data_IF_640304130618
#
_entry.id   IF_640304130618
#
_cell.length_a   1.000
_cell.length_b   1.000
_cell.length_c   1.000
_cell.angle_alpha   90.00
_cell.angle_beta   90.00
_cell.angle_gamma   90.00
#
_symmetry.space_group_name_H-M   'P 1'
#
loop_
_entity.id
_entity.type
_entity.pdbx_description
1 polymer ?
#
# COMPACT_ATOMS: atom_id res chain seq x y z
N UNK A 1 -27.71 -9.88 7.16
CA UNK A 1 -27.63 -11.57 6.97
C UNK A 1 -26.33 -11.98 7.87
N UNK A 2 -24.95 -11.21 7.55
CA UNK A 2 -23.89 -11.85 8.83
C UNK A 2 -24.08 -11.33 10.13
N UNK A 3 -24.33 -9.69 10.25
CA UNK A 3 -24.07 -9.45 11.66
C UNK A 3 -25.21 -10.48 12.18
N UNK A 4 -26.83 -10.48 11.42
CA UNK A 4 -27.76 -11.37 12.33
C UNK A 4 -27.45 -12.81 12.62
N UNK A 5 -27.02 -13.94 11.39
CA UNK A 5 -26.14 -15.04 11.67
C UNK A 5 -24.89 -14.80 13.50
N UNK A 6 -24.19 -13.99 13.65
CA UNK A 6 -23.39 -14.01 13.93
C UNK A 6 -24.31 -13.98 15.64
N UNK A 7 -25.47 -12.55 16.08
CA UNK A 7 -26.71 -13.15 16.91
C UNK A 7 -27.14 -13.66 17.12
N UNK A 8 -27.24 -14.97 16.46
CA UNK A 8 -27.39 -16.13 16.98
C UNK A 8 -26.90 -16.89 17.68
N UNK A 9 -25.27 -16.50 17.49
CA UNK A 9 -24.76 -17.76 18.31
C UNK A 9 -23.99 -17.10 19.33
N UNK A 10 -24.13 -17.66 20.70
CA UNK A 10 -22.85 -17.33 21.69
C UNK A 10 -21.35 -17.61 21.56
N UNK A 11 -20.49 -16.31 21.66
CA UNK A 11 -19.59 -16.69 21.38
C UNK A 11 -18.35 -16.98 22.48
N UNK A 12 -19.07 -17.26 23.46
CA UNK A 12 -18.45 -17.94 24.59
C UNK A 12 -18.61 -19.48 24.89
N UNK A 13 -19.67 -20.33 23.28
CA UNK A 13 -19.60 -21.43 23.20
C UNK A 13 -18.72 -22.03 22.58
N UNK A 14 -17.93 -21.27 21.75
CA UNK A 14 -17.36 -21.54 20.73
C UNK A 14 -15.68 -22.10 20.81
N UNK A 15 -15.53 -22.68 20.00
CA UNK A 15 -14.05 -23.16 20.22
C UNK A 15 -13.07 -22.25 20.15
N UNK A 16 -12.01 -22.22 21.25
CA UNK A 16 -10.94 -21.46 21.61
C UNK A 16 -9.68 -22.06 21.03
N UNK A 17 -9.78 -23.16 20.37
CA UNK A 17 -8.71 -24.00 20.27
C UNK A 17 -8.44 -23.65 18.30
N UNK A 18 -7.28 -23.67 18.13
CA UNK A 18 -6.67 -22.98 16.88
C UNK A 18 -6.72 -24.97 15.80
N UNK A 19 -6.24 -24.49 14.80
CA UNK A 19 -6.77 -25.66 13.95
C UNK A 19 -5.17 -25.51 13.03
N UNK A 20 -4.54 -26.44 12.74
CA UNK A 20 -3.19 -26.57 11.74
C UNK A 20 -3.53 -27.59 10.60
N UNK A 21 -3.39 -26.63 9.41
CA UNK A 21 -3.33 -27.39 7.76
C UNK A 21 -1.93 -27.26 6.99
N UNK A 22 -2.17 -28.27 6.38
CA UNK A 22 -0.89 -28.32 5.70
C UNK A 22 -0.89 -27.45 3.95
N UNK A 23 -0.24 -26.62 4.00
CA UNK A 23 -0.26 -26.01 2.73
C UNK A 23 1.04 -25.94 1.95
N UNK A 24 1.17 -25.91 0.74
CA UNK A 24 1.64 -26.12 -0.71
C UNK A 24 2.12 -24.39 -0.79
N UNK A 25 3.23 -24.34 -0.33
CA UNK A 25 4.04 -22.96 -0.11
C UNK A 25 5.53 -22.83 -1.43
N UNK A 26 5.53 -22.27 -2.66
CA UNK A 26 6.71 -22.62 -3.54
C UNK A 26 7.37 -23.89 -3.35
N UNK A 27 6.69 -25.11 -3.92
CA UNK A 27 6.83 -26.72 -4.11
C UNK A 27 7.13 -27.50 -2.46
N UNK A 28 7.05 -26.60 -1.53
CA UNK A 28 7.05 -26.79 -0.25
C UNK A 28 5.76 -27.40 0.77
N UNK A 29 6.08 -28.34 1.50
CA UNK A 29 4.54 -28.47 2.47
C UNK A 29 4.80 -27.75 3.48
N UNK A 30 4.10 -26.88 4.50
CA UNK A 30 4.11 -25.99 5.13
C UNK A 30 3.00 -26.03 6.10
N UNK A 31 3.14 -26.03 7.32
CA UNK A 31 2.04 -26.53 8.11
C UNK A 31 1.67 -24.52 8.57
N UNK A 32 0.22 -24.31 8.77
CA UNK A 32 -0.25 -23.38 8.68
C UNK A 32 -1.29 -23.17 9.88
N UNK A 33 -1.31 -22.63 11.16
CA UNK A 33 -2.14 -22.59 12.11
C UNK A 33 -3.36 -21.71 11.59
N UNK A 34 -4.92 -21.74 11.81
CA UNK A 34 -5.82 -21.09 11.66
C UNK A 34 -6.82 -20.53 12.93
N UNK A 35 -7.18 -19.71 12.45
CA UNK A 35 -8.03 -19.07 13.73
C UNK A 35 -9.16 -19.98 14.07
N UNK A 36 -9.41 -19.65 15.71
CA UNK A 36 -10.29 -20.72 16.08
C UNK A 36 -11.76 -19.97 15.74
N UNK A 37 -12.83 -20.58 16.29
CA UNK A 37 -13.77 -20.62 15.78
C UNK A 37 -14.47 -19.16 16.50
N UNK A 38 -13.91 -19.26 17.83
CA UNK A 38 -14.10 -17.85 18.60
C UNK A 38 -13.25 -16.73 18.18
N UNK A 39 -12.18 -16.69 17.26
CA UNK A 39 -11.77 -15.35 16.73
C UNK A 39 -12.44 -15.30 15.54
N UNK A 40 -12.83 -16.20 14.41
CA UNK A 40 -13.26 -16.15 13.50
C UNK A 40 -14.83 -15.47 13.99
N UNK A 41 -15.58 -15.76 15.18
CA UNK A 41 -16.69 -15.15 15.28
C UNK A 41 -16.36 -13.42 15.08
N UNK A 42 -15.71 -13.39 16.38
CA UNK A 42 -14.95 -11.29 16.32
C UNK A 42 -14.81 -11.01 14.85
N UNK A 43 -13.65 -11.36 14.04
CA UNK A 43 -13.33 -10.77 13.13
C UNK A 43 -14.57 -10.80 11.91
N UNK A 44 -15.45 -11.50 12.06
CA UNK A 44 -17.03 -11.76 11.03
C UNK A 44 -18.01 -10.91 11.65
N UNK A 45 -18.32 -10.85 12.94
CA UNK A 45 -19.33 -9.66 13.76
C UNK A 45 -18.45 -8.54 13.51
N UNK A 46 -17.58 -8.18 13.78
CA UNK A 46 -17.29 -6.40 14.05
C UNK A 46 -16.63 -6.30 12.67
N UNK A 47 -16.43 -6.99 11.73
CA UNK A 47 -16.78 -6.51 10.27
C UNK A 47 -17.83 -5.76 10.05
N UNK A 48 -18.89 -7.10 10.61
CA UNK A 48 -20.80 -6.80 9.58
C UNK A 48 -20.80 -5.03 10.51
N UNK A 49 -20.76 -5.05 11.95
CA UNK A 49 -20.80 -3.68 13.29
C UNK A 49 -20.57 -2.76 11.98
N UNK A 50 -19.17 -2.71 11.70
CA UNK A 50 -18.27 -1.71 10.95
C UNK A 50 -18.78 -1.12 9.48
N UNK A 51 -19.51 -2.06 8.91
CA UNK A 51 -20.55 -1.74 7.99
C UNK A 51 -21.83 -1.19 7.81
N UNK A 52 -22.48 -1.43 9.01
CA UNK A 52 -23.70 -1.53 9.04
C UNK A 52 -23.73 0.50 9.71
N UNK A 53 -22.56 0.62 10.51
CA UNK A 53 -22.77 1.74 10.97
C UNK A 53 -23.24 1.94 12.69
N UNK A 54 -23.05 0.35 13.42
CA UNK A 54 -23.51 0.31 14.56
C UNK A 54 -22.48 0.21 15.33
N UNK A 55 -21.79 1.85 15.40
CA UNK A 55 -20.48 2.11 15.94
C UNK A 55 -20.52 1.61 17.38
N UNK A 56 -21.07 1.50 18.33
CA UNK A 56 -21.08 1.40 19.62
C UNK A 56 -20.92 0.02 20.14
N UNK A 57 -21.85 -0.72 19.58
CA UNK A 57 -21.84 -2.47 19.55
C UNK A 57 -20.42 -2.58 18.76
N UNK A 58 -20.14 -1.95 17.58
CA UNK A 58 -18.42 -2.29 17.08
C UNK A 58 -17.53 -2.12 18.08
N UNK A 59 -17.28 -1.42 18.95
CA UNK A 59 -16.51 -0.52 19.49
C UNK A 59 -16.12 -1.82 20.92
N UNK A 60 -17.72 -1.78 21.94
CA UNK A 60 -17.74 -2.87 22.60
C UNK A 60 -17.09 -4.13 22.30
N UNK A 61 -17.46 -5.02 21.26
CA UNK A 61 -16.96 -6.18 20.29
C UNK A 61 -16.15 -6.29 20.21
N UNK A 62 -14.96 -5.07 19.27
CA UNK A 62 -13.68 -4.98 18.84
C UNK A 62 -12.88 -5.24 20.39
N UNK A 63 -13.34 -4.20 21.15
CA UNK A 63 -12.52 -4.44 22.56
C UNK A 63 -12.34 -5.69 23.52
N UNK A 64 -13.77 -5.97 23.51
CA UNK A 64 -13.86 -7.83 24.21
C UNK A 64 -12.95 -8.74 23.22
N UNK A 65 -13.21 -8.48 21.93
CA UNK A 65 -11.79 -9.25 21.36
C UNK A 65 -10.57 -9.33 21.40
N UNK A 66 -9.84 -7.92 22.13
CA UNK A 66 -8.51 -8.12 21.67
C UNK A 66 -7.89 -7.71 23.48
N UNK A 67 -8.95 -7.83 24.08
CA UNK A 67 -8.61 -8.12 25.15
C UNK A 67 -9.27 -10.30 25.87
N UNK A 68 -9.51 -11.13 25.05
CA UNK A 68 -10.22 -11.95 25.18
C UNK A 68 -9.19 -13.01 24.62
N UNK A 69 -9.02 -13.03 23.12
CA UNK A 69 -8.73 -13.88 22.40
C UNK A 69 -6.85 -13.15 22.48
N UNK A 70 -5.96 -14.65 22.63
CA UNK A 70 -5.16 -14.88 23.50
C UNK A 70 -3.52 -14.59 22.04
N UNK A 71 -3.58 -15.10 20.86
CA UNK A 71 -3.07 -15.41 19.88
C UNK A 71 -4.22 -15.07 18.73
N UNK A 72 -3.86 -13.85 17.60
CA UNK A 72 -3.90 -13.52 16.94
C UNK A 72 -4.31 -14.39 15.29
N UNK A 73 -4.38 -14.53 14.29
CA UNK A 73 -4.28 -14.77 13.12
C UNK A 73 -4.68 -13.68 11.60
N UNK A 74 -3.87 -13.89 10.60
CA UNK A 74 -4.78 -12.98 9.92
C UNK A 74 -4.57 -11.30 9.67
N UNK A 75 -4.44 -10.62 10.81
CA UNK A 75 -3.69 -9.53 11.29
C UNK A 75 -5.09 -8.74 12.20
N UNK A 76 -6.07 -9.92 12.43
CA UNK A 76 -7.08 -9.63 13.39
C UNK A 76 -7.17 -8.47 14.12
N UNK A 77 -6.20 -8.47 14.83
CA UNK A 77 -5.60 -7.47 16.04
C UNK A 77 -5.21 -6.18 15.63
N UNK A 78 -4.89 -5.60 14.08
CA UNK A 78 -5.01 -5.02 13.65
C UNK A 78 -6.12 -4.50 13.29
N UNK A 79 -6.47 -4.92 12.61
CA UNK A 79 -8.29 -5.23 11.97
C UNK A 79 -9.16 -4.25 13.15
N UNK A 80 -9.12 -5.10 14.74
CA UNK A 80 -10.03 -4.90 15.48
C UNK A 80 -9.33 -3.54 16.12
N UNK A 81 -8.11 -3.56 15.96
CA UNK A 81 -7.87 -2.08 16.46
C UNK A 81 -8.22 -1.13 15.41
N UNK A 82 -7.74 -1.17 14.33
CA UNK A 82 -8.62 -0.74 13.21
C UNK A 82 -10.24 0.28 13.29
N UNK A 83 -11.14 -1.06 13.75
CA UNK A 83 -12.50 -1.07 14.59
C UNK A 83 -12.79 -0.37 15.68
N UNK A 84 -11.90 -0.01 16.58
CA UNK A 84 -12.24 0.44 17.90
C UNK A 84 -11.88 2.18 17.37
N UNK A 85 -10.58 2.00 16.74
CA UNK A 85 -10.27 3.58 16.56
C UNK A 85 -11.46 4.36 15.09
N UNK A 86 -12.26 3.29 14.32
CA UNK A 86 -12.85 4.19 13.51
C UNK A 86 -14.33 4.39 14.32
N UNK A 87 -14.68 3.51 15.05
CA UNK A 87 -15.79 3.42 16.05
C UNK A 87 -15.64 5.12 16.90
N UNK A 88 -14.66 4.80 17.83
CA UNK A 88 -14.90 6.11 18.35
C UNK A 88 -14.49 7.22 17.59
N UNK A 89 -14.21 7.42 16.68
CA UNK A 89 -14.39 8.90 15.71
C UNK A 89 -15.87 8.45 15.28
N UNK A 90 -16.39 7.94 15.09
CA UNK A 90 -18.21 8.13 14.48
C UNK A 90 -18.79 8.27 15.76
N UNK A 91 -18.49 7.88 17.28
CA UNK A 91 -19.28 8.33 18.17
C UNK A 91 -19.25 9.39 18.45
N UNK A 92 -18.09 10.40 18.33
CA UNK A 92 -17.54 11.93 18.09
C UNK A 92 -16.19 12.19 18.94
N UNK A 93 -15.58 10.74 19.72
CA UNK A 93 -14.39 10.48 20.15
C UNK A 93 -13.47 10.80 18.90
N UNK A 94 -12.83 12.26 18.62
CA UNK A 94 -11.82 12.13 17.35
C UNK A 94 -10.54 12.36 18.19
N UNK A 95 -10.48 12.15 19.27
CA UNK A 95 -9.13 12.39 19.93
C UNK A 95 -7.84 11.33 19.61
N UNK A 96 -6.72 11.73 19.22
CA UNK A 96 -5.70 11.17 18.49
C UNK A 96 -6.30 9.76 17.45
N UNK A 97 -7.45 10.20 16.88
CA UNK A 97 -8.09 9.46 15.64
C UNK A 97 -6.66 8.88 14.55
N UNK A 98 -6.22 10.44 14.46
CA UNK A 98 -5.24 9.74 13.30
C UNK A 98 -4.02 9.42 13.57
N UNK A 99 -3.36 10.07 15.23
CA UNK A 99 -2.26 9.45 15.01
C UNK A 99 -2.16 7.48 15.86
N UNK A 100 -3.74 6.97 15.35
CA UNK A 100 -3.98 5.76 16.13
C UNK A 100 -3.98 4.79 14.60
N UNK A 101 -4.70 5.79 13.80
CA UNK A 101 -4.10 5.16 11.96
C UNK A 101 -2.99 5.22 11.38
N UNK A 102 -2.23 6.33 11.62
CA UNK A 102 -1.08 5.97 11.67
C UNK A 102 -0.26 5.20 12.03
N UNK A 103 -0.28 4.81 13.33
CA UNK A 103 0.39 3.40 14.02
C UNK A 103 -0.39 2.12 13.63
N UNK A 104 -1.14 1.91 13.02
CA UNK A 104 -1.96 0.73 12.13
C UNK A 104 -1.14 1.07 11.27
N UNK A 105 -1.53 1.79 10.22
CA UNK A 105 -0.90 1.70 8.81
C UNK A 105 1.31 1.72 9.03
N UNK A 106 1.66 1.65 10.08
CA UNK A 106 2.99 1.30 10.15
C UNK A 106 2.89 0.07 10.00
N UNK A 107 2.26 -0.80 10.38
CA UNK A 107 2.11 -1.92 10.79
C UNK A 107 1.13 -2.56 9.44
N UNK A 108 0.70 -1.49 8.57
CA UNK A 108 0.04 -2.68 8.02
C UNK A 108 -0.81 -1.51 6.54
N UNK A 109 -0.02 -1.49 5.41
CA UNK A 109 0.23 -0.35 4.73
C UNK A 109 -0.89 -0.74 3.53
N UNK A 110 -2.25 -0.54 4.00
CA UNK A 110 -3.48 -0.56 3.17
C UNK A 110 -3.56 0.77 2.81
N UNK A 111 -4.24 0.46 1.11
CA UNK A 111 -4.75 2.12 0.63
C UNK A 111 -5.67 2.33 1.15
N UNK A 112 -6.65 1.56 2.24
CA UNK A 112 -7.80 2.28 2.39
C UNK A 112 -8.05 2.98 3.38
N UNK A 113 -6.59 2.70 4.28
CA UNK A 113 -6.55 3.34 5.61
C UNK A 113 -5.73 4.39 5.64
N UNK A 114 -4.79 5.12 4.32
CA UNK A 114 -4.05 5.43 3.62
C UNK A 114 -5.15 6.74 3.45
N UNK A 115 -6.61 5.87 2.81
CA UNK A 115 -7.53 6.99 1.91
C UNK A 115 -8.17 7.33 3.27
N UNK A 116 -8.59 6.97 4.44
CA UNK A 116 -9.54 7.45 5.97
C UNK A 116 -8.32 7.96 6.40
N UNK A 117 -6.97 8.51 6.40
CA UNK A 117 -6.20 9.16 7.35
C UNK A 117 -5.94 10.54 6.15
N UNK A 118 -6.50 10.40 4.79
CA UNK A 118 -6.64 11.68 4.14
C UNK A 118 -8.02 12.26 4.28
N UNK A 119 -9.06 11.16 4.39
CA UNK A 119 -9.80 11.81 4.62
C UNK A 119 -10.43 13.18 6.02
N UNK A 120 -9.87 11.92 7.09
CA UNK A 120 -9.32 12.89 9.15
C UNK A 120 -8.54 13.97 8.06
N UNK A 121 -7.24 14.42 7.41
CA UNK A 121 -6.76 15.45 7.17
C UNK A 121 -7.60 16.67 6.11
N UNK A 122 -8.04 16.12 5.64
CA UNK A 122 -8.80 16.75 4.72
C UNK A 122 -10.02 17.64 5.30
N UNK A 123 -10.74 16.76 6.43
CA UNK A 123 -11.87 17.27 7.48
C UNK A 123 -10.70 18.44 8.71
N UNK A 124 -9.79 17.90 8.64
CA UNK A 124 -9.02 19.22 9.40
C UNK A 124 -8.45 20.64 8.83
N UNK A 125 -8.75 20.52 7.17
CA UNK A 125 -8.28 21.44 6.42
C UNK A 125 -6.58 21.56 6.26
N UNK A 126 -6.25 20.28 6.54
CA UNK A 126 -4.41 19.71 5.95
C UNK A 126 -4.71 19.25 4.83
N UNK A 127 -4.87 20.50 3.69
CA UNK A 127 -4.67 19.79 2.89
C UNK A 127 -3.10 18.74 1.96
N UNK A 128 -2.17 19.46 2.46
CA UNK A 128 -0.41 18.82 2.06
C UNK A 128 -0.35 17.38 3.00
N UNK A 129 -1.63 17.21 3.91
CA UNK A 129 -1.11 16.15 4.40
C UNK A 129 -2.15 14.95 3.84
N UNK A 130 -3.93 15.46 3.36
CA UNK A 130 -4.83 14.70 3.10
C UNK A 130 -4.08 14.16 1.01
N UNK A 131 -3.83 15.46 0.75
CA UNK A 131 -3.52 15.08 -0.40
C UNK A 131 -2.36 14.03 -0.52
N UNK A 132 -1.28 14.00 0.32
CA UNK A 132 0.03 13.30 0.20
C UNK A 132 -0.26 11.49 0.91
N UNK A 133 -1.91 11.31 1.74
CA UNK A 133 -2.02 10.47 1.84
C UNK A 133 -2.83 9.95 0.92
N UNK A 134 -3.47 10.85 0.61
CA UNK A 134 -4.77 10.18 -1.02
C UNK A 134 -3.97 9.68 -2.12
N UNK A 135 -2.76 10.51 -2.43
CA UNK A 135 -1.63 10.12 -3.66
C UNK A 135 -0.99 8.82 -3.56
N UNK A 136 -0.41 8.68 -1.78
CA UNK A 136 -0.16 7.03 -1.64
C UNK A 136 -1.03 6.02 -1.67
N UNK A 137 -2.42 6.06 -1.28
CA UNK A 137 -3.61 5.41 -1.21
C UNK A 137 -3.78 4.78 -2.74
N UNK A 138 -4.01 5.69 -3.82
CA UNK A 138 -3.90 5.80 -5.59
C UNK A 138 -3.09 5.17 -6.02
N UNK A 139 -2.08 4.93 -5.47
CA UNK A 139 -0.73 4.20 -5.89
C UNK A 139 -0.45 2.76 -5.11
N UNK A 140 -0.98 2.92 -4.59
CA UNK A 140 -0.38 1.31 -3.54
C UNK A 140 -1.09 0.26 -4.25
N UNK A 141 -1.21 -0.94 -3.58
CA UNK A 141 -1.44 -2.22 -4.45
C UNK A 141 -3.21 -2.35 -4.28
N UNK A 142 -4.07 -2.50 -5.67
CA UNK A 142 -5.45 -2.80 -5.37
C UNK A 142 -5.98 -2.40 -7.00
N UNK A 143 -6.77 -2.86 -7.27
CA UNK A 143 -7.82 -2.76 -8.52
C UNK A 143 -8.28 -1.43 -8.44
N UNK A 144 -8.12 -0.34 -9.12
CA UNK A 144 -8.83 0.81 -9.01
C UNK A 144 -10.17 1.15 -9.34
N UNK A 145 -10.71 0.37 -9.63
CA UNK A 145 -12.07 -0.26 -10.09
C UNK A 145 -12.72 0.43 -8.29
N UNK A 146 -11.81 -0.57 -7.29
CA UNK A 146 -12.46 -0.29 -6.08
C UNK A 146 -11.66 0.92 -5.22
N UNK A 147 -11.11 2.01 -5.96
CA UNK A 147 -11.07 2.94 -5.48
C UNK A 147 -11.36 4.34 -6.03
N UNK A 148 -12.83 4.24 -7.10
CA UNK A 148 -13.54 5.11 -7.38
C UNK A 148 -13.85 6.70 -6.45
N UNK A 149 -14.25 6.13 -4.75
CA UNK A 149 -14.73 6.86 -3.33
C UNK A 149 -12.93 7.90 -3.38
N UNK A 150 -12.18 7.36 -3.38
CA UNK A 150 -10.59 7.87 -3.35
C UNK A 150 -10.24 8.44 -5.06
N UNK A 151 -10.63 8.21 -5.71
CA UNK A 151 -10.98 9.83 -6.66
C UNK A 151 -11.86 10.36 -6.82
N UNK A 152 -13.08 10.40 -5.91
CA UNK A 152 -13.86 11.18 -5.70
C UNK A 152 -12.97 12.36 -4.85
N UNK A 153 -12.51 11.65 -3.58
CA UNK A 153 -11.61 12.35 -2.58
C UNK A 153 -10.58 13.40 -3.15
N UNK A 154 -9.86 12.20 -4.40
CA UNK A 154 -8.70 13.22 -4.84
C UNK A 154 -9.56 14.90 -5.18
N UNK A 155 -10.48 14.68 -5.96
CA UNK A 155 -11.16 15.53 -6.91
C UNK A 155 -11.58 16.65 -5.85
N UNK A 156 -11.96 16.49 -4.79
CA UNK A 156 -12.20 17.39 -3.42
C UNK A 156 -10.95 18.05 -3.21
N UNK A 157 -10.09 17.37 -3.16
CA UNK A 157 -8.52 17.98 -2.26
C UNK A 157 -8.01 18.47 -3.35
N UNK A 158 -8.00 18.57 -4.68
CA UNK A 158 -7.57 19.48 -5.78
C UNK A 158 -8.50 20.80 -6.01
N UNK A 159 -9.89 20.27 -5.83
CA UNK A 159 -10.54 21.36 -6.03
C UNK A 159 -10.51 22.85 -5.21
N UNK A 160 -10.30 21.93 -3.55
CA UNK A 160 -10.23 22.54 -2.39
C UNK A 160 -8.37 23.81 -3.04
N UNK A 161 -7.42 22.47 -3.11
CA UNK A 161 -5.94 23.18 -3.84
C UNK A 161 -5.82 24.37 -5.20
N UNK A 162 -7.26 24.33 -5.43
CA UNK A 162 -7.24 25.30 -6.92
C UNK A 162 -7.20 24.40 -8.10
N UNK A 163 -6.90 23.08 -7.97
CA UNK A 163 -6.02 22.75 -9.39
C UNK A 163 -7.49 21.71 -10.27
N UNK A 164 -8.27 23.12 -10.57
CA UNK A 164 -9.92 22.72 -11.58
C UNK A 164 -9.56 21.83 -12.36
N UNK A 165 -8.86 21.56 -13.38
CA UNK A 165 -9.02 20.35 -14.13
C UNK A 165 -8.71 19.07 -13.85
N UNK A 166 -7.92 19.22 -13.44
CA UNK A 166 -7.29 17.47 -12.07
C UNK A 166 -8.37 17.41 -11.48
N UNK A 167 -9.39 18.33 -10.49
CA UNK A 167 -10.54 17.88 -9.89
C UNK A 167 -11.60 17.26 -10.67
N UNK A 168 -11.92 17.72 -11.96
CA UNK A 168 -12.73 17.61 -12.97
C UNK A 168 -13.00 16.19 -13.42
N UNK A 169 -11.42 15.92 -13.68
CA UNK A 169 -11.21 14.50 -14.04
C UNK A 169 -10.77 13.96 -13.45
N UNK A 170 -10.68 13.60 -11.89
CA UNK A 170 -10.47 12.73 -10.76
C UNK A 170 -12.02 12.73 -10.68
N UNK A 171 -13.50 13.43 -10.73
CA UNK A 171 -14.25 13.48 -10.45
C UNK A 171 -15.32 12.87 -11.46
N UNK A 172 -14.84 12.77 -12.81
CA UNK A 172 -15.17 12.32 -14.43
C UNK A 172 -14.60 10.91 -13.82
N UNK A 173 -13.50 10.07 -14.27
CA UNK A 173 -13.20 8.76 -13.70
C UNK A 173 -14.07 8.15 -12.51
N UNK A 174 -14.05 8.87 -11.49
CA UNK A 174 -14.83 7.94 -10.46
C UNK A 174 -16.30 7.98 -10.91
N UNK A 175 -17.09 8.66 -11.88
CA UNK A 175 -17.97 8.11 -12.32
C UNK A 175 -18.30 7.27 -13.22
N UNK A 176 -17.35 7.61 -14.44
CA UNK A 176 -17.17 6.68 -15.51
C UNK A 176 -16.60 5.30 -15.18
N UNK A 177 -15.71 5.28 -14.20
CA UNK A 177 -15.49 3.80 -13.19
C UNK A 177 -16.75 2.87 -12.49
N UNK A 178 -17.33 3.78 -12.25
CA UNK A 178 -18.86 3.59 -11.71
C UNK A 178 -20.18 2.93 -12.67
N UNK A 179 -20.23 3.50 -13.93
CA UNK A 179 -21.05 3.34 -14.97
C UNK A 179 -19.72 2.22 -15.68
N UNK A 180 -18.75 1.93 -15.51
CA UNK A 180 -18.40 1.06 -16.63
C UNK A 180 -18.72 -0.74 -15.66
N UNK A 181 -18.41 -0.73 -14.49
CA UNK A 181 -19.23 -1.36 -13.47
C UNK A 181 -19.97 -1.47 -12.74
N UNK A 182 -21.35 -0.86 -13.66
CA UNK A 182 -22.43 -0.95 -13.63
C UNK A 182 -22.95 -0.52 -11.96
N UNK A 183 -22.04 0.14 -11.46
CA UNK A 183 -22.58 0.76 -10.32
C UNK A 183 -23.32 1.63 -10.08
N UNK A 184 -24.26 2.10 -8.86
CA UNK A 184 -24.77 2.94 -8.60
C UNK A 184 -23.77 4.16 -8.80
N UNK A 185 -23.75 5.03 -9.09
CA UNK A 185 -23.56 6.66 -9.07
C UNK A 185 -23.78 7.61 -8.05
N UNK A 186 -23.79 7.83 -7.17
CA UNK A 186 -24.21 8.71 -6.02
C UNK A 186 -24.54 10.39 -6.79
N UNK A 187 -25.25 10.64 -6.07
CA UNK A 187 -25.86 11.84 -6.41
C UNK A 187 -24.48 13.45 -6.44
N UNK A 188 -24.02 12.93 -4.91
CA UNK A 188 -22.55 14.14 -4.82
C UNK A 188 -21.65 14.69 -6.21
N UNK A 189 -21.62 13.34 -6.98
CA UNK A 189 -20.50 13.16 -8.01
C UNK A 189 -21.20 13.68 -9.10
N UNK A 190 -22.82 13.68 -9.31
CA UNK A 190 -23.27 15.19 -10.38
C UNK A 190 -23.28 16.42 -9.79
N UNK A 191 -23.46 16.54 -8.70
CA UNK A 191 -23.42 17.84 -7.74
C UNK A 191 -22.03 18.49 -8.00
N UNK A 192 -20.97 17.66 -7.87
CA UNK A 192 -19.20 18.23 -8.13
C UNK A 192 -19.27 18.64 -9.66
N UNK A 193 -19.80 17.97 -10.32
CA UNK A 193 -19.16 17.79 -11.87
C UNK A 193 -20.70 18.81 -12.27
N UNK A 194 -22.00 19.16 -11.90
CA UNK A 194 -22.58 20.07 -12.63
C UNK A 194 -21.35 21.85 -12.17
N UNK A 195 -20.58 21.90 -11.00
CA UNK A 195 -19.73 23.06 -11.01
C UNK A 195 -18.92 23.09 -11.94
N UNK A 196 -18.36 22.26 -12.51
CA UNK A 196 -17.71 22.70 -14.20
C UNK A 196 -18.45 23.11 -15.24
N UNK A 197 -18.10 24.08 -16.10
CA UNK A 197 -17.83 24.28 -17.52
C UNK A 197 -17.39 23.19 -18.54
N UNK A 198 -16.49 22.18 -18.04
CA UNK A 198 -16.09 21.17 -19.19
C UNK A 198 -17.56 20.42 -19.74
N UNK A 199 -17.32 20.06 -20.97
CA UNK A 199 -17.89 19.13 -20.99
C UNK A 199 -17.86 17.58 -21.09
N UNK A 200 -18.71 16.66 -20.20
CA UNK A 200 -18.53 15.71 -19.87
C UNK A 200 -17.59 14.63 -20.89
N UNK A 201 -16.91 13.49 -20.12
CA UNK A 201 -15.98 12.67 -20.50
C UNK A 201 -16.86 11.38 -20.88
N UNK A 202 -17.18 11.33 -22.64
CA UNK A 202 -18.03 9.83 -22.85
C UNK A 202 -17.09 8.55 -22.44
N UNK A 203 -18.03 7.57 -22.19
CA UNK A 203 -17.65 6.51 -21.50
C UNK A 203 -16.05 5.95 -22.20
N UNK A 204 -16.08 5.75 -24.12
CA UNK A 204 -15.49 5.77 -24.57
C UNK A 204 -14.17 6.24 -23.97
N UNK A 205 -14.19 7.20 -23.88
CA UNK A 205 -12.05 8.01 -23.43
C UNK A 205 -12.02 7.57 -22.41
N UNK A 206 -12.67 6.69 -21.36
CA UNK A 206 -12.26 6.48 -20.05
C UNK A 206 -10.71 5.37 -19.75
N UNK A 207 -10.20 4.69 -20.91
CA UNK A 207 -9.12 4.17 -21.13
C UNK A 207 -8.03 5.49 -20.57
N UNK A 208 -8.44 6.64 -21.70
CA UNK A 208 -7.20 7.72 -22.06
C UNK A 208 -7.35 8.42 -20.43
N UNK A 209 -8.65 8.84 -20.37
CA UNK A 209 -8.42 9.25 -18.85
C UNK A 209 -7.77 8.95 -17.75
N UNK A 210 -7.92 7.04 -17.92
CA UNK A 210 -7.46 7.01 -16.91
C UNK A 210 -5.88 6.30 -16.81
N UNK A 211 -5.11 6.71 -18.16
CA UNK A 211 -3.40 6.57 -18.39
C UNK A 211 -3.29 7.96 -18.09
N UNK A 212 -3.48 8.93 -18.60
CA UNK A 212 -3.44 10.23 -18.07
C UNK A 212 -3.05 10.66 -16.45
N UNK A 213 -4.39 10.16 -15.72
CA UNK A 213 -4.53 10.11 -14.29
C UNK A 213 -3.10 9.53 -14.19
N UNK A 214 -2.93 7.81 -14.25
CA UNK A 214 -1.92 7.04 -13.63
C UNK A 214 -0.96 7.79 -13.79
N UNK A 215 -0.62 8.49 -15.16
CA UNK A 215 0.83 9.07 -15.29
C UNK A 215 1.36 10.27 -14.26
N UNK A 216 -0.11 11.11 -13.57
CA UNK A 216 -0.01 11.94 -12.97
C UNK A 216 -0.10 11.82 -11.67
N UNK A 217 -0.35 10.75 -10.90
CA UNK A 217 -0.16 10.12 -9.96
C UNK A 217 1.36 9.37 -9.69
N UNK A 218 1.27 8.49 -10.59
CA UNK A 218 3.13 8.25 -10.64
C UNK A 218 4.37 9.24 -10.44
N UNK A 219 3.88 10.59 -10.75
CA UNK A 219 4.78 11.28 -10.49
C UNK A 219 5.18 11.82 -9.29
N UNK A 220 4.34 11.05 -8.21
CA UNK A 220 4.78 11.40 -6.92
C UNK A 220 5.29 10.32 -5.95
N UNK A 221 5.24 8.87 -6.77
CA UNK A 221 5.86 7.88 -5.94
C UNK A 221 7.24 8.18 -5.92
N UNK A 222 8.16 9.07 -6.26
CA UNK A 222 9.31 9.65 -6.08
C UNK A 222 10.05 10.15 -5.04
N UNK A 223 8.96 9.77 -3.76
CA UNK A 223 8.97 10.35 -2.35
C UNK A 223 8.74 9.47 -1.54
N UNK A 224 8.28 7.92 -1.36
CA UNK A 224 8.17 7.26 -0.40
C UNK A 224 8.49 5.75 -0.20
N UNK A 225 9.10 5.28 -1.55
CA UNK A 225 9.44 4.02 -1.71
C UNK A 225 11.33 3.83 -1.86
N UNK A 226 11.95 4.32 -0.49
CA UNK A 226 13.32 4.15 -0.57
C UNK A 226 13.20 2.18 0.11
N UNK A 227 12.82 1.78 -0.76
CA UNK A 227 13.48 0.36 -1.15
C UNK A 227 14.25 0.69 -2.46
N UNK A 228 15.48 0.86 -2.56
CA UNK A 228 16.36 1.05 -3.64
C UNK A 228 16.23 -0.15 -4.64
N UNK A 229 14.54 0.05 -5.79
CA UNK A 229 14.85 -0.25 -7.06
C UNK A 229 15.13 0.98 -7.10
N UNK A 230 16.52 1.72 -7.23
CA UNK A 230 17.24 2.34 -8.07
C UNK A 230 17.37 1.82 -9.43
N UNK A 231 16.20 2.53 -10.26
CA UNK A 231 16.48 3.07 -11.56
C UNK A 231 17.21 4.90 -11.36
N UNK A 232 18.14 4.51 -10.79
CA UNK A 232 19.34 6.14 -10.98
C UNK A 232 18.48 6.15 -12.65
N UNK A 233 18.47 7.34 -12.73
CA UNK A 233 18.84 8.07 -13.95
C UNK A 233 20.44 7.79 -13.85
N UNK A 234 21.13 7.02 -13.45
CA UNK A 234 22.46 6.83 -13.73
C UNK A 234 23.05 6.33 -14.79
N UNK A 235 23.36 7.27 -15.84
CA UNK A 235 23.77 6.20 -16.90
C UNK A 235 24.17 4.79 -16.80
N UNK A 236 23.81 3.88 -17.07
CA UNK A 236 24.22 2.55 -17.42
C UNK A 236 25.61 2.49 -17.53
N UNK A 237 26.43 1.91 -17.04
CA UNK A 237 27.95 2.04 -17.42
C UNK A 237 28.61 0.58 -17.23
N UNK A 238 29.00 0.65 -18.41
CA UNK A 238 29.95 -0.64 -18.67
C UNK A 238 31.29 -0.56 -18.41
N UNK A 239 31.23 -2.05 -17.75
CA UNK A 239 33.10 -2.23 -17.09
C UNK A 239 33.16 -3.55 -16.94
N UNK A 240 34.65 -4.01 -16.48
CA UNK A 240 35.31 -5.45 -16.12
C UNK A 240 35.62 -5.56 -14.98
N UNK A 241 35.23 -6.95 -14.61
CA UNK A 241 35.44 -6.41 -13.55
C UNK A 241 36.79 -7.36 -13.25
N UNK A 242 38.26 -6.19 -13.03
CA UNK A 242 39.56 -6.55 -12.98
C UNK A 242 39.85 -7.24 -11.47
N UNK A 243 39.42 -7.12 -10.39
CA UNK A 243 40.01 -8.14 -9.40
C UNK A 243 38.56 -8.28 -8.08
N UNK A 244 38.83 -9.81 -7.83
CA UNK A 244 38.08 -10.18 -6.40
C UNK A 244 38.96 -9.81 -5.02
N UNK A 245 38.22 -9.43 -4.50
CA UNK A 245 38.88 -9.51 -2.96
C UNK A 245 38.27 -10.55 -2.21
N UNK A 246 37.45 -11.15 -1.79
CA UNK A 246 36.79 -12.08 -0.94
C UNK A 246 36.00 -12.58 -1.78
N UNK A 247 35.46 -14.10 -1.71
CA UNK A 247 34.80 -14.99 -2.21
C UNK A 247 34.51 -16.12 -1.60
N UNK A 248 33.39 -15.66 -0.39
CA UNK A 248 33.10 -16.18 0.49
C UNK A 248 31.60 -16.53 0.53
N UNK A 249 31.55 -17.37 1.94
CA UNK A 249 29.95 -17.42 2.58
C UNK A 249 29.50 -15.92 2.59
N UNK A 250 29.68 -14.97 2.92
CA UNK A 250 29.38 -13.61 2.89
C UNK A 250 28.80 -12.73 1.63
N UNK A 251 29.82 -13.94 0.07
CA UNK A 251 29.13 -13.04 -0.97
C UNK A 251 30.57 -12.63 -1.69
N UNK A 252 30.80 -12.11 -2.53
CA UNK A 252 32.02 -11.71 -3.40
C UNK A 252 32.10 -10.09 -3.42
N UNK A 253 33.19 -9.63 -3.38
CA UNK A 253 33.73 -8.10 -3.43
C UNK A 253 35.07 -8.24 -4.38
N UNK A 254 34.80 -6.69 -4.57
CA UNK A 254 36.35 -6.46 -5.29
C UNK A 254 36.07 -5.29 -6.44
N UNK A 255 36.46 -5.08 -7.55
CA UNK A 255 37.10 -3.58 -8.48
C UNK A 255 36.35 -3.67 -9.63
N UNK A 256 35.13 -3.20 -10.37
CA UNK A 256 35.05 -2.93 -11.98
C UNK A 256 35.65 -1.83 -12.36
N UNK A 257 36.64 -1.64 -13.23
CA UNK A 257 37.09 -0.86 -14.06
C UNK A 257 36.20 -0.27 -15.29
N UNK A 258 36.05 0.71 -15.33
CA UNK A 258 35.64 1.79 -16.22
C UNK A 258 36.05 2.99 -16.52
N UNK A 259 36.32 2.79 -18.12
CA UNK A 259 37.79 4.34 -18.43
C UNK A 259 38.53 3.98 -17.34
N UNK A 260 38.49 5.31 -17.22
CA UNK A 260 40.11 5.81 -15.73
C UNK A 260 39.77 5.53 -14.69
N UNK A 261 38.51 4.86 -14.38
CA UNK A 261 38.34 5.05 -13.14
C UNK A 261 37.94 3.51 -12.75
N UNK A 262 37.96 3.13 -11.01
CA UNK A 262 37.73 1.96 -10.12
C UNK A 262 36.30 1.76 -9.35
N UNK A 263 35.53 1.17 -9.20
CA UNK A 263 34.67 1.11 -8.66
C UNK A 263 34.20 0.08 -7.97
N UNK A 264 34.68 -0.16 -6.33
CA UNK A 264 34.68 -0.88 -5.62
C UNK A 264 32.91 -1.47 -5.90
N UNK A 265 32.84 -3.17 -5.64
CA UNK A 265 31.72 -3.74 -5.68
C UNK A 265 31.71 -4.84 -4.57
N UNK A 266 30.38 -4.89 -4.08
CA UNK A 266 30.18 -6.07 -2.94
C UNK A 266 28.67 -7.04 -3.46
N UNK A 267 28.52 -7.87 -3.64
CA UNK A 267 27.51 -8.66 -3.98
C UNK A 267 27.12 -9.96 -2.86
N UNK A 268 26.34 -9.52 -2.04
CA UNK A 268 25.69 -11.30 -1.46
C UNK A 268 25.34 -12.47 -2.05
N UNK A 269 25.57 -13.40 -1.20
CA UNK A 269 25.82 -14.77 -1.72
C UNK A 269 24.50 -15.31 -2.32
N UNK A 270 23.33 -14.87 -1.89
CA UNK A 270 21.84 -14.71 -2.75
C UNK A 270 21.28 -14.05 -3.75
N UNK A 271 22.66 -13.07 -4.42
CA UNK A 271 22.54 -12.25 -5.68
C UNK A 271 22.26 -13.51 -6.81
N UNK A 272 21.54 -13.27 -7.41
CA UNK A 272 21.40 -14.16 -8.77
C UNK A 272 22.70 -14.55 -9.73
N UNK A 273 23.62 -13.49 -9.58
CA UNK A 273 24.83 -13.57 -10.59
C UNK A 273 26.18 -13.33 -9.63
N UNK A 274 26.26 -13.79 -8.38
CA UNK A 274 27.34 -13.98 -7.68
C UNK A 274 28.33 -14.95 -7.85
N UNK A 275 27.50 -15.86 -8.10
CA UNK A 275 28.15 -17.46 -8.74
C UNK A 275 28.83 -17.20 -9.84
N UNK A 276 28.47 -16.21 -11.09
CA UNK A 276 29.14 -16.06 -12.42
C UNK A 276 29.77 -14.79 -12.43
N UNK A 277 30.25 -14.36 -11.25
CA UNK A 277 30.97 -12.71 -11.12
C UNK A 277 32.41 -13.64 -11.04
N UNK A 278 33.27 -13.47 -12.10
CA UNK A 278 34.70 -13.61 -12.20
C UNK A 278 35.78 -12.67 -12.73
N UNK A 279 36.79 -12.84 -12.33
CA UNK A 279 37.53 -11.77 -13.62
C UNK A 279 37.59 -12.03 -14.71
N UNK A 280 37.83 -10.26 -15.06
CA UNK A 280 37.54 -10.43 -16.79
C UNK A 280 36.13 -10.48 -16.88
N UNK A 281 34.57 -10.45 -16.00
CA UNK A 281 33.57 -10.36 -16.37
C UNK A 281 33.42 -8.73 -16.75
N UNK A 282 32.05 -9.23 -18.21
CA UNK A 282 31.76 -7.75 -18.22
C UNK A 282 30.69 -7.78 -17.86
N UNK A 283 30.09 -6.52 -17.31
CA UNK A 283 29.38 -5.87 -16.10
C UNK A 283 28.72 -4.58 -16.78
N UNK A 284 27.19 -4.14 -17.09
CA UNK A 284 26.47 -2.94 -16.26
C UNK A 284 26.07 -3.01 -14.69
N UNK A 285 26.31 -1.66 -14.91
CA UNK A 285 26.32 -1.30 -13.17
C UNK A 285 25.92 0.18 -13.18
N UNK A 286 25.57 0.60 -11.98
CA UNK A 286 25.29 1.91 -11.28
C UNK A 286 26.11 2.10 -10.74
N UNK A 287 26.29 3.49 -9.85
CA UNK A 287 26.95 4.42 -8.89
C UNK A 287 26.39 5.44 -8.21
N UNK A 288 25.57 4.61 -7.35
CA UNK A 288 24.56 5.76 -6.20
C UNK A 288 25.54 7.08 -5.87
N UNK A 289 24.82 7.84 -6.13
CA UNK A 289 25.54 9.39 -4.74
C UNK A 289 25.15 8.82 -3.64
N UNK A 290 26.32 9.15 -3.14
CA UNK A 290 27.25 9.12 -1.76
C UNK A 290 26.24 9.81 -0.72
N UNK A 291 25.46 8.84 0.29
CA UNK A 291 24.82 9.50 1.31
C UNK A 291 25.65 9.30 2.37
N UNK A 292 25.33 10.77 2.90
CA UNK A 292 26.55 11.33 3.61
C UNK A 292 26.59 9.96 4.86
N UNK A 293 28.49 10.04 4.64
CA UNK A 293 29.15 9.05 5.42
C UNK A 293 29.56 7.58 4.97
N UNK A 294 29.07 7.08 3.72
CA UNK A 294 29.19 5.38 3.43
C UNK A 294 30.48 6.09 2.30
N UNK A 295 31.23 5.01 1.63
CA UNK A 295 31.51 5.26 0.15
C UNK A 295 31.14 4.84 -0.65
N UNK A 296 31.34 4.93 -2.08
CA UNK A 296 30.50 5.12 -3.49
C UNK A 296 31.11 3.84 -3.92
N UNK A 297 29.73 2.50 -4.08
CA UNK A 297 29.86 1.56 -3.99
C UNK A 297 29.06 1.21 -5.35
N UNK A 298 29.67 0.51 -6.23
CA UNK A 298 28.81 -0.20 -7.72
C UNK A 298 27.65 -1.20 -7.28
N UNK A 299 26.71 -0.22 -8.25
CA UNK A 299 25.59 -1.92 -7.54
C UNK A 299 25.51 -2.35 -9.76
N UNK A 300 26.07 -3.68 -9.53
CA UNK A 300 25.82 -5.04 -10.55
C UNK A 300 24.18 -5.03 -10.82
N UNK A 301 23.94 -4.38 -12.41
CA UNK A 301 22.96 -4.66 -13.21
C UNK A 301 22.61 -5.98 -13.58
N UNK A 302 23.51 -6.25 -14.45
CA UNK A 302 23.67 -7.64 -15.52
C UNK A 302 25.08 -8.19 -15.59
N UNK A 303 25.49 -9.28 -16.18
CA UNK A 303 26.59 -9.71 -17.05
C UNK A 303 26.55 -9.16 -18.35
N UNK A 304 27.42 -8.78 -19.24
CA UNK A 304 27.08 -8.91 -20.61
C UNK A 304 28.35 -10.18 -20.89
N UNK A 305 27.96 -10.47 -22.12
CA UNK A 305 28.68 -11.96 -22.59
C UNK A 305 29.91 -11.20 -23.55
#
# INVERSE_FOLDING_TARGET
MINDFCSQINPNTLSKVCSTIQVERKGQMKDMELASDFENWYAYKTKALMKLGEWQECLDVSKEALENIESFHYSNDIWLSRRVTLSKKNLGNTEDTIQKLETILKKKKEWFIQKELAELYFEKEDLDSAFKMAINAINNLGPLEFKVDLLFLLGKILKRQSYSDLAFKHFSLSKLTRQDEEWKIPQKLFDELNQFSEAEIPLLNITNLKNELKKYWSGFNQKGNNKPNHKTEGNNLEGQVIKILHDNERGKDGFIKCNQNEYYFSVSPNFYLTSKIVIGSKVIFIVPSAMSGKKEQAKMLKLIE
#
